data_IF_191888146479
#
_entry.id   IF_191888146479
#
_cell.length_a   1.000
_cell.length_b   1.000
_cell.length_c   1.000
_cell.angle_alpha   90.00
_cell.angle_beta   90.00
_cell.angle_gamma   90.00
#
_symmetry.space_group_name_H-M   'P 1'
#
loop_
_entity.id
_entity.type
_entity.pdbx_description
1 polymer ?
#
# COMPACT_ATOMS: atom_id res chain seq x y z
N UNK A 1 -32.72 -14.34 -21.40
CA UNK A 1 -31.32 -13.51 -21.01
C UNK A 1 -30.77 -14.52 -19.42
N UNK A 2 -30.76 -16.16 -19.99
CA UNK A 2 -30.79 -16.78 -18.30
C UNK A 2 -29.34 -16.83 -17.95
N UNK A 3 -29.24 -16.19 -16.62
CA UNK A 3 -28.19 -15.69 -15.90
C UNK A 3 -27.85 -17.51 -15.01
N UNK A 4 -27.21 -18.00 -15.85
CA UNK A 4 -26.26 -19.51 -15.41
C UNK A 4 -25.19 -19.06 -14.06
N UNK A 5 -25.72 -19.11 -13.23
CA UNK A 5 -24.80 -18.87 -11.98
C UNK A 5 -23.83 -20.42 -11.63
N UNK A 6 -22.57 -20.50 -12.60
CA UNK A 6 -21.92 -21.30 -12.88
C UNK A 6 -21.57 -21.70 -11.08
N UNK A 7 -21.31 -22.76 -10.29
CA UNK A 7 -20.64 -23.28 -9.10
C UNK A 7 -19.72 -23.01 -8.58
N UNK A 8 -19.12 -22.72 -7.28
CA UNK A 8 -18.06 -22.03 -7.06
C UNK A 8 -16.79 -23.36 -7.40
N UNK A 9 -15.98 -22.85 -8.40
CA UNK A 9 -14.97 -23.61 -8.74
C UNK A 9 -14.00 -23.63 -7.22
N UNK A 10 -14.15 -25.29 -6.82
CA UNK A 10 -13.44 -25.37 -5.75
C UNK A 10 -12.04 -25.43 -6.82
N UNK A 11 -10.71 -25.04 -5.93
CA UNK A 11 -9.76 -25.00 -6.05
C UNK A 11 -9.00 -26.43 -6.63
N UNK A 12 -8.26 -26.36 -7.55
CA UNK A 12 -8.03 -27.91 -8.23
C UNK A 12 -6.99 -28.63 -7.19
N UNK A 13 -6.43 -27.98 -6.00
CA UNK A 13 -5.61 -28.14 -5.02
C UNK A 13 -6.66 -28.70 -3.54
N UNK A 14 -8.05 -28.73 -3.77
CA UNK A 14 -8.62 -29.02 -2.97
C UNK A 14 -9.53 -30.61 -3.02
N UNK A 15 -9.33 -30.54 -4.41
CA UNK A 15 -10.19 -31.08 -5.17
C UNK A 15 -8.96 -33.04 -4.98
N UNK A 16 -7.99 -31.95 -5.30
CA UNK A 16 -6.75 -32.91 -5.31
C UNK A 16 -6.94 -34.20 -3.65
N UNK A 17 -5.99 -33.12 -2.73
CA UNK A 17 -6.82 -33.37 -1.86
C UNK A 17 -7.59 -34.44 -1.10
N UNK A 18 -8.92 -34.37 -1.51
CA UNK A 18 -10.05 -34.83 -1.20
C UNK A 18 -9.37 -36.12 -2.13
N UNK A 19 -8.89 -36.35 -2.90
CA UNK A 19 -8.46 -37.57 -4.07
C UNK A 19 -7.68 -38.14 -3.11
N UNK A 20 -6.39 -37.83 -2.50
CA UNK A 20 -5.74 -38.26 -1.19
C UNK A 20 -5.94 -38.78 -0.07
N UNK A 21 -7.45 -38.04 0.66
CA UNK A 21 -7.71 -38.93 1.53
C UNK A 21 -8.85 -39.94 1.54
N UNK A 22 -9.51 -39.99 0.55
CA UNK A 22 -10.35 -40.90 0.04
C UNK A 22 -9.39 -42.09 -0.72
N UNK A 23 -7.62 -41.98 -1.23
CA UNK A 23 -7.28 -43.13 -1.47
C UNK A 23 -6.56 -43.58 0.26
N UNK A 24 -6.42 -43.12 0.89
CA UNK A 24 -6.08 -43.65 2.41
C UNK A 24 -7.31 -44.30 2.69
N UNK A 25 -8.28 -43.88 2.80
CA UNK A 25 -9.20 -44.73 3.41
C UNK A 25 -10.01 -45.84 2.55
N UNK A 26 -9.63 -46.14 1.35
CA UNK A 26 -9.73 -47.31 0.48
C UNK A 26 -8.06 -47.99 0.31
N UNK A 27 -7.14 -47.81 0.92
CA UNK A 27 -6.29 -48.42 1.69
C UNK A 27 -6.14 -48.81 2.84
N UNK A 28 -6.59 -48.02 3.86
CA UNK A 28 -7.43 -48.92 5.50
C UNK A 28 -8.27 -49.65 5.21
N UNK A 29 -9.12 -49.68 4.68
CA UNK A 29 -10.30 -50.68 4.27
C UNK A 29 -10.07 -52.08 3.19
N UNK A 30 -8.62 -51.69 2.68
CA UNK A 30 -8.31 -53.06 2.41
C UNK A 30 -7.64 -53.92 3.03
N UNK A 31 -6.23 -53.19 3.82
CA UNK A 31 -6.04 -53.44 5.08
C UNK A 31 -6.59 -54.32 5.66
N UNK A 32 -7.76 -53.63 6.38
CA UNK A 32 -8.97 -54.46 7.59
C UNK A 32 -9.24 -55.25 7.22
N UNK A 33 -9.82 -55.28 5.63
CA UNK A 33 -9.96 -56.67 5.37
C UNK A 33 -8.92 -58.22 4.76
N UNK A 34 -7.75 -57.03 5.09
CA UNK A 34 -6.87 -58.36 4.58
C UNK A 34 -6.50 -58.80 3.19
N UNK A 35 -6.78 -58.13 2.50
CA UNK A 35 -6.56 -58.27 0.66
C UNK A 35 -5.57 -57.65 0.26
N UNK A 36 -4.93 -57.91 -1.34
CA UNK A 36 -3.83 -57.69 -1.83
C UNK A 36 -4.04 -55.47 -1.73
N UNK A 37 -3.06 -55.27 -1.23
CA UNK A 37 -3.41 -53.25 -1.19
C UNK A 37 -2.38 -53.06 -2.17
N UNK A 38 -1.77 -54.04 -3.31
CA UNK A 38 -0.94 -53.14 -4.31
C UNK A 38 -1.73 -52.25 -5.13
N UNK A 39 -2.88 -52.38 -5.71
CA UNK A 39 -3.79 -51.27 -6.27
C UNK A 39 -4.03 -50.59 -5.08
N UNK A 40 -4.65 -50.45 -4.39
CA UNK A 40 -4.77 -49.17 -3.22
C UNK A 40 -3.35 -47.95 -3.27
N UNK A 41 -2.38 -48.91 -2.92
CA UNK A 41 -1.01 -48.48 -2.68
C UNK A 41 -0.47 -47.63 -4.20
N UNK A 42 -1.13 -47.86 -4.97
CA UNK A 42 -0.93 -47.52 -6.25
C UNK A 42 -2.16 -45.89 -6.67
N UNK A 43 -3.09 -46.13 -6.29
CA UNK A 43 -4.11 -45.33 -6.24
C UNK A 43 -3.49 -44.48 -5.09
N UNK A 44 -3.04 -44.21 -4.32
CA UNK A 44 -2.53 -43.37 -3.28
C UNK A 44 -1.35 -42.87 -3.70
N UNK A 45 -0.10 -43.70 -4.30
CA UNK A 45 0.66 -42.61 -4.96
C UNK A 45 0.70 -41.78 -6.21
N UNK A 46 -0.30 -42.12 -6.52
CA UNK A 46 -1.03 -41.25 -7.84
C UNK A 46 -1.57 -40.19 -7.35
N UNK A 47 -2.52 -40.25 -6.09
CA UNK A 47 -3.45 -39.33 -5.52
C UNK A 47 -2.32 -38.29 -5.34
N UNK A 48 -1.17 -38.61 -4.75
CA UNK A 48 -0.31 -37.87 -3.74
C UNK A 48 0.85 -36.77 -4.74
N UNK A 49 1.22 -37.82 -6.06
CA UNK A 49 2.10 -37.18 -6.79
C UNK A 49 1.35 -36.05 -7.58
N UNK A 50 -0.28 -36.39 -7.64
CA UNK A 50 -1.21 -35.17 -8.89
C UNK A 50 -1.39 -33.90 -7.50
N UNK A 51 -1.87 -34.01 -6.53
CA UNK A 51 -1.69 -33.35 -5.28
C UNK A 51 -0.29 -32.33 -5.49
N UNK A 52 0.83 -33.06 -5.35
CA UNK A 52 2.27 -32.37 -5.40
C UNK A 52 2.36 -31.33 -7.12
N UNK A 53 1.73 -31.88 -8.07
CA UNK A 53 1.54 -31.27 -9.12
C UNK A 53 1.02 -29.99 -9.38
N UNK A 54 -0.67 -30.39 -8.52
CA UNK A 54 -1.35 -29.04 -8.28
C UNK A 54 -0.97 -28.09 -7.86
N UNK A 55 0.07 -28.43 -6.83
CA UNK A 55 0.47 -27.43 -5.52
C UNK A 55 1.87 -26.66 -6.06
N UNK A 56 2.48 -27.63 -7.11
CA UNK A 56 3.72 -26.68 -7.80
C UNK A 56 2.63 -25.82 -8.77
N UNK A 57 2.01 -26.18 -9.26
CA UNK A 57 1.15 -25.17 -10.73
C UNK A 57 1.21 -23.91 -9.88
N UNK A 58 0.27 -24.38 -8.66
CA UNK A 58 -0.42 -23.55 -7.81
C UNK A 58 0.38 -22.09 -7.18
N UNK A 59 1.89 -22.71 -6.84
CA UNK A 59 2.69 -22.00 -6.53
C UNK A 59 3.36 -21.22 -7.17
N UNK A 60 3.38 -21.73 -8.95
CA UNK A 60 3.84 -21.07 -9.81
C UNK A 60 3.06 -19.84 -10.49
N UNK A 61 1.34 -20.15 -10.45
CA UNK A 61 0.82 -18.97 -10.36
C UNK A 61 0.88 -17.98 -9.01
N UNK A 62 1.12 -18.77 -8.36
CA UNK A 62 1.03 -17.31 -7.18
C UNK A 62 2.30 -16.98 -7.75
N UNK A 63 3.38 -17.25 -7.58
CA UNK A 63 4.60 -16.23 -7.36
C UNK A 63 4.72 -15.71 -9.01
N UNK A 64 4.27 -15.95 -10.53
CA UNK A 64 3.78 -14.84 -11.39
C UNK A 64 3.29 -13.79 -11.18
N UNK A 65 1.80 -14.09 -10.21
CA UNK A 65 0.67 -12.91 -9.93
C UNK A 65 2.00 -11.79 -9.18
N UNK A 66 2.73 -12.37 -7.94
CA UNK A 66 3.15 -11.63 -7.22
C UNK A 66 4.45 -11.07 -7.48
N UNK A 67 5.15 -11.27 -8.78
CA UNK A 67 5.68 -10.79 -9.75
C UNK A 67 5.08 -9.32 -10.01
N UNK A 68 4.25 -9.55 -10.60
CA UNK A 68 3.22 -8.42 -11.77
C UNK A 68 2.42 -7.63 -10.95
N UNK A 69 2.60 -7.92 -9.49
CA UNK A 69 1.88 -7.16 -8.18
C UNK A 69 3.67 -6.68 -7.93
N UNK A 70 4.59 -6.98 -7.84
CA UNK A 70 5.59 -6.53 -7.56
C UNK A 70 6.24 -5.25 -8.65
N UNK A 71 6.22 -5.25 -9.60
CA UNK A 71 6.45 -4.66 -11.18
C UNK A 71 5.68 -3.50 -11.08
N UNK A 72 4.03 -3.78 -10.76
CA UNK A 72 3.33 -2.77 -10.70
C UNK A 72 3.98 -1.36 -9.78
N UNK A 73 3.83 -2.18 -8.60
CA UNK A 73 4.53 -1.23 -7.36
C UNK A 73 5.40 -0.51 -7.07
N UNK A 74 6.55 -1.21 -8.14
CA UNK A 74 8.08 -0.58 -8.81
C UNK A 74 7.75 0.43 -9.64
N UNK A 75 6.91 0.30 -10.85
CA UNK A 75 6.21 0.86 -11.90
C UNK A 75 5.04 2.50 -10.84
N UNK A 76 4.90 2.23 -9.62
CA UNK A 76 4.27 3.19 -9.39
C UNK A 76 4.74 4.37 -8.51
N UNK A 77 6.14 3.43 -7.69
CA UNK A 77 7.39 4.19 -7.00
C UNK A 77 7.93 4.96 -8.02
N UNK A 78 8.18 4.49 -9.33
CA UNK A 78 8.81 5.33 -10.07
C UNK A 78 8.73 6.64 -10.66
N UNK A 79 7.13 6.36 -11.01
CA UNK A 79 6.12 7.41 -11.28
C UNK A 79 5.71 8.74 -10.48
N UNK A 80 5.85 8.30 -8.72
CA UNK A 80 5.71 9.32 -8.20
C UNK A 80 6.68 10.08 -8.09
N UNK A 81 8.05 9.46 -7.74
CA UNK A 81 9.26 10.01 -7.76
C UNK A 81 9.29 11.29 -8.84
N UNK A 82 9.69 10.95 -9.70
CA UNK A 82 9.56 11.67 -11.79
C UNK A 82 8.84 12.44 -11.20
N UNK A 83 7.14 12.25 -11.03
CA UNK A 83 6.38 13.39 -10.21
C UNK A 83 6.45 14.18 -9.11
N UNK A 84 7.28 13.97 -8.64
CA UNK A 84 7.44 15.13 -7.47
C UNK A 84 8.83 15.88 -7.63
N UNK A 85 9.96 15.51 -8.41
CA UNK A 85 10.84 16.20 -8.74
C UNK A 85 10.50 17.14 -10.02
N UNK A 86 9.80 16.99 -10.60
CA UNK A 86 9.51 17.82 -12.04
C UNK A 86 8.30 18.91 -11.18
N UNK A 87 7.52 18.20 -10.21
CA UNK A 87 6.70 19.64 -9.46
C UNK A 87 8.04 20.47 -8.75
N UNK A 88 8.71 19.97 -7.91
CA UNK A 88 9.74 20.78 -7.88
C UNK A 88 10.80 21.59 -8.53
N UNK A 89 10.79 21.24 -10.42
CA UNK A 89 11.90 21.95 -10.88
C UNK A 89 10.75 23.01 -11.75
N UNK A 90 9.47 22.70 -11.91
CA UNK A 90 8.36 23.65 -12.22
C UNK A 90 8.47 25.01 -11.35
N UNK A 91 8.28 24.50 -9.99
CA UNK A 91 8.37 25.69 -9.15
C UNK A 91 9.70 26.44 -8.76
N UNK A 92 10.69 26.11 -9.30
CA UNK A 92 11.97 26.54 -8.79
C UNK A 92 12.00 27.24 -10.49
N UNK A 93 11.80 26.81 -11.43
CA UNK A 93 11.13 27.28 -12.83
C UNK A 93 10.31 28.83 -12.78
N UNK A 94 9.96 29.51 -11.94
CA UNK A 94 9.30 30.66 -11.90
C UNK A 94 10.38 31.82 -11.49
N UNK A 95 11.37 31.49 -10.97
CA UNK A 95 11.90 32.92 -11.15
C UNK A 95 12.85 33.13 -12.60
N UNK A 96 12.15 34.12 -13.66
CA UNK A 96 12.78 33.78 -15.30
C UNK A 96 13.49 35.05 -14.74
N UNK A 97 14.59 34.45 -16.37
CA UNK A 97 15.52 35.71 -16.41
C UNK A 97 15.20 36.86 -17.02
N UNK A 98 15.42 38.05 -17.16
CA UNK A 98 14.92 39.21 -17.43
C UNK A 98 15.13 39.14 -19.14
N UNK A 99 14.01 39.56 -19.50
CA UNK A 99 13.55 39.81 -21.39
C UNK A 99 15.13 40.31 -21.78
N UNK A 100 15.78 39.13 -22.86
CA UNK A 100 16.69 39.33 -23.67
C UNK A 100 18.37 39.34 -22.55
N UNK A 101 18.15 38.90 -21.11
CA UNK A 101 19.40 38.42 -20.89
C UNK A 101 19.82 36.81 -21.66
N UNK A 102 21.41 36.76 -21.26
CA UNK A 102 21.92 35.11 -20.61
C UNK A 102 20.61 34.29 -20.03
N UNK A 103 20.67 32.68 -20.75
CA UNK A 103 19.40 32.32 -20.09
C UNK A 103 19.87 31.79 -18.68
N UNK A 104 19.49 31.65 -17.40
CA UNK A 104 20.00 31.33 -16.39
C UNK A 104 20.60 29.94 -16.59
N UNK A 105 21.59 29.50 -15.67
CA UNK A 105 21.93 27.85 -15.95
C UNK A 105 20.57 26.99 -15.36
N UNK A 106 20.99 25.85 -16.01
CA UNK A 106 19.81 25.04 -15.70
C UNK A 106 19.77 24.48 -14.16
N UNK A 107 18.29 24.74 -13.61
CA UNK A 107 18.16 24.26 -12.18
C UNK A 107 19.13 23.22 -11.48
N UNK A 108 19.46 23.35 -10.43
CA UNK A 108 20.54 22.08 -10.14
C UNK A 108 18.61 20.74 -9.82
N UNK A 109 19.38 19.71 -10.30
CA UNK A 109 18.96 18.37 -9.66
C UNK A 109 18.15 18.45 -8.37
N UNK A 110 17.11 17.81 -8.25
CA UNK A 110 16.39 17.96 -6.86
C UNK A 110 17.10 17.54 -6.08
N UNK A 111 17.15 17.68 -4.63
CA UNK A 111 17.49 17.18 -4.31
C UNK A 111 17.52 15.38 -3.59
N UNK A 112 18.22 14.87 -2.49
CA UNK A 112 17.70 13.26 -2.54
C UNK A 112 16.44 13.04 -1.20
N UNK A 113 16.08 14.20 -1.12
CA UNK A 113 15.07 14.19 0.28
C UNK A 113 13.77 14.04 -0.40
N UNK A 114 13.92 15.04 -1.65
CA UNK A 114 12.02 14.63 -2.24
C UNK A 114 12.28 13.45 -3.25
N UNK A 115 12.92 12.69 -3.50
CA UNK A 115 13.13 11.41 -3.93
C UNK A 115 12.85 10.39 -2.81
N UNK A 116 13.41 10.93 -1.73
CA UNK A 116 13.33 9.79 -0.64
C UNK A 116 11.92 9.58 0.16
N UNK A 117 11.41 10.76 0.25
CA UNK A 117 9.65 10.79 0.52
C UNK A 117 8.75 10.85 -0.25
N UNK A 118 9.44 10.69 -1.62
CA UNK A 118 8.23 10.47 -2.76
C UNK A 118 8.59 8.47 -3.01
N UNK A 119 9.30 7.85 -2.20
CA UNK A 119 9.42 6.68 -2.64
C UNK A 119 8.72 6.46 -1.03
N UNK A 120 8.91 6.54 -0.26
CA UNK A 120 8.90 6.53 1.33
C UNK A 120 6.57 6.52 0.89
N UNK A 121 6.25 7.71 0.38
CA UNK A 121 4.97 8.02 -0.05
C UNK A 121 4.26 6.55 -0.43
N UNK A 122 4.87 6.89 -1.73
CA UNK A 122 3.96 5.50 -2.80
C UNK A 122 4.32 4.11 -2.42
N UNK A 123 5.44 3.51 -1.28
CA UNK A 123 5.57 2.31 -0.14
C UNK A 123 4.12 2.48 0.34
N UNK A 124 4.06 3.51 1.44
CA UNK A 124 3.25 3.36 2.03
C UNK A 124 2.02 3.60 1.42
N UNK A 125 1.23 3.85 0.47
CA UNK A 125 0.17 3.80 -0.18
C UNK A 125 -0.27 2.59 -0.71
N UNK A 126 1.14 1.92 -1.00
CA UNK A 126 0.96 0.44 -1.91
C UNK A 126 1.12 -0.67 -0.72
N UNK A 127 1.15 -0.35 0.49
CA UNK A 127 0.91 -1.00 1.73
C UNK A 127 -0.65 -1.01 2.22
N UNK A 128 -0.71 0.17 2.36
CA UNK A 128 -2.69 0.46 2.55
C UNK A 128 -2.99 0.20 1.55
N UNK A 129 -2.95 -0.10 0.31
CA UNK A 129 -3.70 -1.02 -0.42
C UNK A 129 -4.00 -2.27 -0.55
N UNK A 130 -2.41 -2.53 -0.17
CA UNK A 130 -2.74 -4.01 0.12
C UNK A 130 -3.19 -4.65 1.25
N UNK A 131 -3.11 -3.47 2.22
CA UNK A 131 -4.14 -4.62 3.15
C UNK A 131 -5.64 -4.03 3.38
N UNK A 132 -6.02 -3.51 2.38
CA UNK A 132 -7.47 -2.47 2.16
C UNK A 132 -8.72 -4.01 2.02
N UNK A 133 -7.97 -4.96 1.12
CA UNK A 133 -8.79 -6.34 0.54
C UNK A 133 -8.84 -7.24 1.67
N UNK A 134 -7.94 -7.82 2.11
CA UNK A 134 -7.72 -8.78 2.73
C UNK A 134 -8.65 -7.84 4.30
N UNK A 135 -8.25 -7.06 4.57
CA UNK A 135 -9.49 -6.66 5.94
C UNK A 135 -11.02 -6.38 5.70
N UNK A 136 -11.20 -6.19 4.55
CA UNK A 136 -12.48 -6.18 4.06
C UNK A 136 -13.42 -7.54 3.90
N UNK A 137 -12.06 -8.57 3.60
CA UNK A 137 -12.62 -10.21 3.32
C UNK A 137 -12.83 -10.42 5.06
N UNK A 138 -11.73 -9.79 5.98
CA UNK A 138 -11.67 -10.71 7.25
C UNK A 138 -13.17 -10.06 8.24
N UNK A 139 -12.99 -8.58 7.86
CA UNK A 139 -14.45 -8.05 8.34
C UNK A 139 -15.26 -8.49 8.10
N UNK A 140 -15.89 -8.18 6.83
CA UNK A 140 -17.27 -9.11 6.04
C UNK A 140 -17.38 -10.68 6.90
N UNK A 141 -16.06 -11.52 7.01
CA UNK A 141 -16.00 -12.87 6.91
C UNK A 141 -16.86 -12.99 8.67
N UNK A 142 -15.91 -12.68 9.85
CA UNK A 142 -16.17 -11.90 11.18
C UNK A 142 -17.41 -11.11 11.44
N UNK A 143 -18.53 -10.25 10.82
CA UNK A 143 -19.54 -10.13 10.52
C UNK A 143 -20.59 -10.81 9.97
N UNK A 144 -20.25 -11.45 9.12
CA UNK A 144 -21.12 -12.94 8.52
C UNK A 144 -21.57 -13.77 9.99
N UNK A 145 -20.72 -14.32 10.79
CA UNK A 145 -20.61 -14.79 11.53
C UNK A 145 -21.39 -14.23 12.98
N UNK A 146 -21.12 -13.45 13.33
CA UNK A 146 -21.68 -12.86 14.69
C UNK A 146 -23.08 -12.36 13.87
N UNK A 147 -23.77 -12.14 12.59
CA UNK A 147 -25.48 -12.72 12.33
C UNK A 147 -25.61 -13.58 12.31
N UNK A 148 -24.75 -14.90 12.47
CA UNK A 148 -25.43 -16.27 12.76
C UNK A 148 -25.24 -16.22 13.93
N UNK A 149 -24.71 -15.73 14.73
CA UNK A 149 -24.48 -15.98 16.19
C UNK A 149 -25.90 -15.25 16.95
N UNK A 150 -26.39 -14.08 16.80
CA UNK A 150 -26.78 -13.64 17.39
C UNK A 150 -28.05 -14.14 17.59
N UNK A 151 -28.74 -14.16 16.09
CA UNK A 151 -30.27 -15.00 16.11
C UNK A 151 -30.37 -16.05 16.91
N UNK A 152 -29.24 -17.02 17.54
CA UNK A 152 -29.17 -18.56 18.59
C UNK A 152 -29.00 -18.12 19.83
N UNK A 153 -28.53 -16.96 19.70
CA UNK A 153 -28.19 -16.78 21.51
C UNK A 153 -29.71 -15.88 21.69
N UNK A 154 -30.26 -15.08 21.26
CA UNK A 154 -31.76 -14.38 21.31
C UNK A 154 -32.60 -15.89 21.56
N UNK A 155 -32.09 -16.96 20.83
CA UNK A 155 -33.16 -18.36 21.31
C UNK A 155 -32.54 -19.05 21.87
N UNK A 156 -31.43 -19.21 22.42
CA UNK A 156 -31.28 -19.86 24.01
C UNK A 156 -31.83 -18.91 24.73
N UNK A 157 -31.66 -17.99 25.18
CA UNK A 157 -31.42 -17.40 25.52
C UNK A 157 -33.40 -16.94 26.10
N UNK A 158 -34.20 -16.93 25.05
CA UNK A 158 -35.56 -16.88 25.03
C UNK A 158 -36.25 -18.28 25.31
N UNK A 159 -35.28 -19.43 25.36
CA UNK A 159 -35.70 -20.66 26.32
C UNK A 159 -35.56 -20.82 27.16
N UNK A 160 -34.10 -20.13 27.85
CA UNK A 160 -33.73 -20.25 29.62
C UNK A 160 -34.72 -19.26 30.57
N UNK A 161 -35.24 -17.97 29.58
CA UNK A 161 -36.34 -17.14 30.48
C UNK A 161 -37.90 -17.69 30.56
N UNK A 162 -38.30 -18.92 29.03
CA UNK A 162 -39.27 -19.30 29.54
C UNK A 162 -39.36 -20.62 30.47
N UNK A 163 -38.13 -21.48 30.79
CA UNK A 163 -37.70 -22.42 31.49
C UNK A 163 -37.88 -21.62 33.09
N UNK A 164 -37.21 -20.22 33.04
CA UNK A 164 -36.95 -19.72 34.69
C UNK A 164 -38.22 -19.32 35.35
N UNK A 165 -39.68 -18.67 34.48
CA UNK A 165 -40.84 -18.70 34.55
C UNK A 165 -41.57 -20.04 34.81
N UNK A 166 -41.17 -20.94 34.53
CA UNK A 166 -42.13 -22.52 34.53
C UNK A 166 -42.89 -23.16 33.37
N UNK A 167 -42.94 -22.39 32.20
CA UNK A 167 -43.05 -22.51 30.91
C UNK A 167 -42.34 -23.40 30.19
N UNK A 168 -42.25 -24.71 30.54
CA UNK A 168 -41.21 -25.82 30.10
C UNK A 168 -41.90 -26.75 28.68
N UNK A 169 -41.08 -26.89 28.26
CA UNK A 169 -41.52 -27.83 26.85
C UNK A 169 -41.17 -28.84 26.55
N UNK A 170 -41.50 -30.10 26.32
CA UNK A 170 -40.78 -31.00 25.95
C UNK A 170 -39.19 -31.10 24.98
N UNK A 171 -39.31 -29.90 24.03
CA UNK A 171 -38.11 -29.67 23.20
C UNK A 171 -37.49 -28.94 23.59
N UNK A 172 -37.37 -28.42 24.27
CA UNK A 172 -36.34 -26.96 25.04
C UNK A 172 -34.96 -27.70 25.60
N UNK A 173 -34.94 -28.82 26.43
CA UNK A 173 -33.21 -29.43 26.73
C UNK A 173 -32.82 -29.60 25.33
N UNK A 174 -33.53 -30.86 24.28
CA UNK A 174 -32.97 -30.84 23.01
C UNK A 174 -32.27 -29.78 22.16
N UNK A 175 -32.84 -28.67 22.26
CA UNK A 175 -32.77 -27.60 21.45
C UNK A 175 -31.74 -26.18 22.33
N UNK A 176 -31.41 -26.57 23.70
CA UNK A 176 -30.93 -25.68 24.33
C UNK A 176 -29.62 -26.53 24.06
N UNK A 177 -29.67 -28.07 24.01
CA UNK A 177 -27.80 -28.11 23.78
C UNK A 177 -27.51 -28.49 22.40
N UNK A 178 -28.52 -28.14 21.24
CA UNK A 178 -28.22 -27.99 19.78
C UNK A 178 -27.66 -26.58 19.53
N UNK A 179 -28.29 -25.90 20.18
CA UNK A 179 -28.07 -24.29 20.03
C UNK A 179 -26.93 -24.07 20.93
N UNK A 180 -26.23 -24.55 22.51
CA UNK A 180 -24.80 -24.49 22.93
C UNK A 180 -24.19 -25.56 21.86
N UNK A 181 -24.08 -26.19 21.19
CA UNK A 181 -23.14 -26.44 20.21
C UNK A 181 -22.63 -25.92 19.46
N UNK A 182 -23.36 -25.43 18.40
CA UNK A 182 -23.47 -24.30 17.97
C UNK A 182 -23.06 -22.93 18.07
N UNK A 183 -23.15 -22.31 19.18
CA UNK A 183 -22.38 -20.77 19.42
C UNK A 183 -21.26 -21.64 19.61
N UNK A 184 -20.97 -22.37 20.48
CA UNK A 184 -19.45 -23.39 20.30
C UNK A 184 -18.50 -23.20 19.23
N UNK A 185 -19.32 -23.87 18.64
CA UNK A 185 -18.25 -24.38 17.06
C UNK A 185 -18.60 -22.94 16.28
N UNK A 186 -19.31 -21.96 16.43
CA UNK A 186 -19.35 -20.72 15.98
C UNK A 186 -18.30 -19.47 16.81
N UNK A 187 -18.06 -20.17 17.85
CA UNK A 187 -17.15 -18.94 18.35
C UNK A 187 -15.35 -19.74 18.32
N UNK A 188 -15.93 -20.83 17.95
CA UNK A 188 -14.02 -21.51 17.78
C UNK A 188 -13.71 -21.05 15.94
N UNK A 189 -14.76 -20.88 15.29
CA UNK A 189 -14.72 -20.28 13.74
C UNK A 189 -14.56 -18.63 14.46
N UNK A 190 -15.14 -17.90 15.18
CA UNK A 190 -15.16 -16.60 15.13
C UNK A 190 -13.09 -16.19 15.29
N UNK A 191 -12.61 -16.99 17.14
CA UNK A 191 -11.60 -16.24 17.01
C UNK A 191 -10.57 -15.89 15.81
N UNK A 192 -10.27 -16.76 14.74
CA UNK A 192 -9.40 -17.13 14.18
C UNK A 192 -9.35 -15.31 12.80
N UNK A 193 -11.19 -15.45 12.67
CA UNK A 193 -11.67 -14.40 12.01
C UNK A 193 -11.31 -12.73 12.92
N UNK A 194 -11.23 -13.21 14.10
CA UNK A 194 -10.64 -12.34 15.35
C UNK A 194 -9.54 -11.69 14.70
N UNK A 195 -8.66 -12.50 15.25
CA UNK A 195 -7.50 -11.83 14.90
C UNK A 195 -6.86 -11.86 12.75
N UNK A 196 -7.48 -12.39 12.59
CA UNK A 196 -7.23 -11.96 10.76
C UNK A 196 -7.78 -10.53 10.85
N UNK A 197 -8.93 -9.88 11.29
CA UNK A 197 -8.90 -8.56 11.31
C UNK A 197 -8.00 -7.87 12.08
N UNK A 198 -7.45 -8.09 12.97
CA UNK A 198 -6.16 -7.41 14.15
C UNK A 198 -5.08 -7.11 13.07
N UNK A 199 -4.71 -8.38 12.40
CA UNK A 199 -3.02 -8.80 11.62
C UNK A 199 -3.34 -7.54 10.33
N UNK A 200 -4.30 -7.42 9.80
CA UNK A 200 -4.45 -6.66 9.00
C UNK A 200 -3.81 -4.71 9.21
N UNK A 201 -3.85 -4.77 10.34
CA UNK A 201 -4.17 -2.99 10.92
C UNK A 201 -4.17 -2.14 9.76
N UNK A 202 -5.39 -2.08 9.10
CA UNK A 202 -4.86 -0.57 8.36
C UNK A 202 -5.37 0.82 8.67
N UNK A 203 -5.97 0.72 10.31
CA UNK A 203 -5.73 1.73 10.54
C UNK A 203 -3.89 2.59 10.64
N UNK A 204 -2.80 1.43 11.04
CA UNK A 204 -1.87 1.90 10.88
C UNK A 204 -0.95 2.00 10.02
N UNK A 205 -1.67 1.62 8.79
CA UNK A 205 -1.11 1.76 7.29
C UNK A 205 -1.62 2.85 6.85
N UNK A 206 -2.77 3.65 7.46
CA UNK A 206 -3.26 4.71 7.08
C UNK A 206 -2.38 5.71 7.71
N UNK A 207 -2.42 5.60 9.04
CA UNK A 207 -1.18 6.72 9.87
C UNK A 207 0.09 6.90 8.91
N UNK A 208 0.91 5.80 8.38
CA UNK A 208 2.11 6.01 8.19
C UNK A 208 1.89 6.53 6.57
N UNK A 209 0.71 6.18 5.68
CA UNK A 209 0.39 7.16 4.26
C UNK A 209 0.15 8.90 5.08
N UNK A 210 -0.44 8.88 5.66
CA UNK A 210 -0.40 10.44 6.18
C UNK A 210 1.11 11.00 6.85
N UNK A 211 1.97 10.00 7.47
CA UNK A 211 3.24 10.69 8.18
C UNK A 211 4.28 10.98 6.87
N UNK A 212 4.19 9.84 5.62
CA UNK A 212 4.72 10.04 4.45
C UNK A 212 4.51 11.03 3.55
N UNK A 213 3.30 11.48 3.32
CA UNK A 213 2.61 12.65 2.97
C UNK A 213 3.22 13.76 3.46
N UNK A 214 3.25 13.85 4.77
CA UNK A 214 3.70 15.06 5.56
C UNK A 214 5.38 15.16 5.00
N UNK A 215 5.71 14.02 5.44
CA UNK A 215 7.05 14.01 5.36
C UNK A 215 7.86 14.32 3.65
N UNK A 216 6.57 14.63 2.43
CA UNK A 216 7.22 14.69 1.08
C UNK A 216 6.90 16.11 1.07
N UNK A 217 5.68 16.82 1.55
CA UNK A 217 5.31 17.94 1.50
C UNK A 217 6.47 18.89 2.08
N UNK A 218 6.87 18.80 2.86
CA UNK A 218 7.72 19.42 3.67
C UNK A 218 8.85 19.02 2.93
N UNK A 219 9.64 18.08 2.36
CA UNK A 219 10.68 17.92 1.52
C UNK A 219 10.30 18.90 0.10
N UNK A 220 9.15 19.03 -0.66
CA UNK A 220 9.27 19.73 -1.65
C UNK A 220 9.49 20.99 -1.61
N UNK A 221 8.39 21.92 -0.20
CA UNK A 221 8.75 23.19 0.17
C UNK A 221 10.16 23.53 0.54
N UNK A 222 11.24 22.79 1.16
CA UNK A 222 12.52 22.86 1.71
C UNK A 222 13.08 23.30 -0.10
N UNK A 223 13.41 21.89 -0.86
CA UNK A 223 13.73 21.97 -1.81
C UNK A 223 13.43 23.31 -3.30
N UNK A 224 12.31 23.33 -2.76
CA UNK A 224 11.85 24.78 -3.99
C UNK A 224 12.46 25.51 -3.41
N UNK A 225 12.28 26.16 -2.09
CA UNK A 225 13.09 27.54 -1.53
C UNK A 225 14.94 27.22 -1.67
N UNK A 226 15.31 26.46 -1.61
CA UNK A 226 16.13 25.89 -1.79
C UNK A 226 17.08 26.41 -3.18
N UNK A 227 16.08 25.67 -3.78
CA UNK A 227 16.42 25.77 -5.58
C UNK A 227 15.80 27.18 -6.24
N UNK A 228 14.77 27.72 -5.62
CA UNK A 228 14.45 29.45 -5.72
C UNK A 228 15.94 30.30 -4.90
N UNK A 229 16.08 30.09 -4.18
CA UNK A 229 17.82 30.67 -3.42
C UNK A 229 18.58 30.57 -4.12
N UNK A 230 18.56 29.46 -5.12
CA UNK A 230 20.01 28.69 -5.57
C UNK A 230 20.01 29.90 -7.53
N UNK A 231 18.93 29.49 -7.62
CA UNK A 231 18.66 30.47 -8.91
C UNK A 231 18.85 32.38 -8.65
N UNK A 232 18.78 32.78 -7.38
CA UNK A 232 18.68 33.84 -7.20
C UNK A 232 20.61 34.22 -6.80
N UNK A 233 21.21 33.42 -5.90
CA UNK A 233 22.60 33.11 -6.27
C UNK A 233 23.14 33.42 -7.99
N UNK A 234 22.36 32.47 -8.68
CA UNK A 234 22.98 32.81 -10.41
C UNK A 234 22.90 33.81 -10.73
N UNK A 235 21.77 34.31 -10.56
CA UNK A 235 21.29 35.93 -10.86
C UNK A 235 22.24 37.08 -10.35
N UNK A 236 22.89 36.34 -8.83
CA UNK A 236 23.20 37.43 -8.18
C UNK A 236 25.17 37.10 -8.73
N UNK A 237 25.63 36.35 -8.99
CA UNK A 237 26.91 35.90 -9.56
C UNK A 237 27.23 36.40 -11.36
N UNK A 238 25.94 36.52 -11.78
CA UNK A 238 25.89 36.99 -13.30
C UNK A 238 26.05 38.80 -13.24
N UNK A 239 25.26 39.20 -12.75
CA UNK A 239 25.05 40.69 -12.39
C UNK A 239 26.48 41.07 -11.62
N UNK A 240 26.56 40.67 -10.36
CA UNK A 240 28.51 40.29 -10.15
C UNK A 240 29.39 40.76 -11.68
N UNK A 241 29.50 39.80 -12.41
CA UNK A 241 29.92 39.23 -13.42
C UNK A 241 30.32 40.69 -14.48
N UNK A 242 28.88 40.89 -14.74
CA UNK A 242 28.63 42.08 -15.77
C UNK A 242 29.37 43.54 -15.03
N UNK A 243 29.26 43.87 -14.10
CA UNK A 243 29.75 45.07 -13.08
C UNK A 243 31.02 44.90 -13.01
N UNK A 244 31.23 43.64 -12.74
CA UNK A 244 33.53 43.64 -13.06
C UNK A 244 33.80 43.91 -14.75
N UNK A 245 32.75 43.14 -15.17
CA UNK A 245 33.11 43.78 -16.87
C UNK A 245 33.31 45.10 -17.14
N UNK A 246 31.81 46.13 -16.60
CA UNK A 246 31.73 47.31 -16.94
C UNK A 246 33.39 48.15 -15.89
N UNK A 247 33.74 47.77 -14.87
CA UNK A 247 34.63 48.01 -14.26
C UNK A 247 36.15 48.36 -15.04
N UNK A 248 36.26 46.93 -15.77
CA UNK A 248 37.28 46.80 -16.50
C UNK A 248 37.38 47.74 -18.19
N UNK A 249 36.09 47.97 -18.28
CA UNK A 249 35.84 48.42 -19.21
C UNK A 249 35.94 50.52 -19.41
N UNK A 250 35.48 50.55 -18.24
CA UNK A 250 35.84 51.82 -17.79
C UNK A 250 37.36 52.59 -17.31
N UNK A 251 37.81 51.68 -16.79
CA UNK A 251 39.26 51.78 -16.22
C UNK A 251 40.31 51.91 -17.98
N UNK A 252 39.91 50.87 -19.13
CA UNK A 252 40.34 51.48 -20.13
C UNK A 252 39.50 52.88 -20.54
N UNK A 253 39.28 53.32 -20.52
CA UNK A 253 38.68 54.56 -20.68
C UNK A 253 38.97 55.86 -19.65
N UNK A 254 40.02 55.65 -18.79
CA UNK A 254 40.64 56.74 -17.88
C UNK A 254 39.19 57.40 -16.68
N UNK A 255 38.13 56.39 -16.95
CA UNK A 255 37.53 56.77 -15.58
C UNK A 255 37.07 55.77 -14.60
N UNK A 256 38.59 55.84 -13.63
CA UNK A 256 38.87 55.43 -12.36
C UNK A 256 37.74 55.52 -11.62
N UNK A 257 36.34 56.31 -11.31
CA UNK A 257 35.86 56.32 -10.54
C UNK A 257 34.38 55.72 -11.00
N UNK A 258 34.27 54.65 -10.74
CA UNK A 258 32.89 53.82 -11.10
C UNK A 258 31.73 54.25 -10.64
N UNK A 259 31.60 54.79 -9.36
CA UNK A 259 30.61 55.75 -8.74
C UNK A 259 30.04 56.83 -9.37
N UNK A 260 30.51 57.14 -10.15
CA UNK A 260 30.07 58.38 -11.14
C UNK A 260 29.57 57.97 -12.28
N UNK A 261 29.80 56.47 -12.59
CA UNK A 261 28.82 55.83 -13.91
C UNK A 261 27.78 54.63 -13.86
N UNK A 262 27.57 54.04 -12.26
CA UNK A 262 27.13 53.13 -11.90
C UNK A 262 26.97 53.37 -10.67
N UNK A 263 26.19 53.43 -9.45
CA UNK A 263 25.47 53.35 -8.24
C UNK A 263 24.55 51.98 -8.12
N UNK A 264 24.15 51.03 -8.01
CA UNK A 264 23.45 50.17 -7.49
C UNK A 264 21.79 50.91 -7.71
N UNK A 265 20.66 50.76 -7.66
CA UNK A 265 19.50 51.08 -7.83
C UNK A 265 19.46 50.82 -5.93
N UNK A 266 18.32 52.16 -6.10
CA UNK A 266 17.52 52.29 -4.39
C UNK A 266 16.62 50.95 -4.01
N UNK A 267 15.86 50.45 -4.78
CA UNK A 267 15.61 49.39 -4.91
C UNK A 267 16.37 47.79 -4.65
N UNK A 268 17.15 47.85 -5.40
CA UNK A 268 18.19 46.34 -5.43
C UNK A 268 18.93 46.81 -3.52
N UNK A 269 19.55 47.85 -3.70
CA UNK A 269 19.84 47.99 -1.93
C UNK A 269 18.62 47.65 -0.45
N UNK A 270 17.51 48.27 -1.57
CA UNK A 270 16.65 47.82 -0.67
C UNK A 270 16.34 46.34 -0.06
N UNK A 271 16.27 45.65 -1.29
CA UNK A 271 15.88 44.71 -1.33
C UNK A 271 17.10 43.66 -0.53
N UNK A 272 18.47 43.85 -0.81
CA UNK A 272 19.62 43.32 -0.66
C UNK A 272 19.80 43.71 0.89
N UNK A 273 18.91 44.31 2.27
CA UNK A 273 18.85 44.68 3.40
C UNK A 273 17.26 43.71 3.75
N UNK A 274 16.65 43.05 2.97
CA UNK A 274 15.41 42.25 3.69
C UNK A 274 14.14 43.49 3.58
N UNK A 275 14.61 44.38 3.25
CA UNK A 275 13.03 45.07 2.61
C UNK A 275 11.85 44.38 1.86
N UNK A 276 10.94 44.26 2.44
CA UNK A 276 9.70 44.32 1.31
C UNK A 276 9.50 45.56 -0.04
N UNK A 277 9.59 44.46 -0.73
CA UNK A 277 9.04 45.85 -2.39
C UNK A 277 7.60 45.91 -2.23
#
# INVERSE_FOLDING_TARGET
MSNQTSPPVRSSVSAAAEAVQHAEEVLDGALFAGVDTTSARSSLAAAREALAAERAAAAETASAAAAEHAAVAQQAESAAIVAAQEQVAEAIETIESAPGAEPLPEPPAPPPMVRLAAQESARARAALAKAQAPHAEAVKARDALRARMQPKQAELDAIRARRTAGIEQPADAAAMNALAMDLEDLGRMMKPMEDAVIATEPAAQQQAVVAAEAALAKAKVSAELDGLADRVRALEQHFVAQVRTLRLEAQKRNCNNLGSIYIASDLLRKVAHGAWL
#
